data_IF_822986073563
#
_entry.id   IF_822986073563
#
_cell.length_a   1.000
_cell.length_b   1.000
_cell.length_c   1.000
_cell.angle_alpha   90.00
_cell.angle_beta   90.00
_cell.angle_gamma   90.00
#
_symmetry.space_group_name_H-M   'P 1'
#
loop_
_entity.id
_entity.type
_entity.pdbx_description
1 polymer ?
#
# COMPACT_ATOMS: atom_id res chain seq x y z
N UNK A 1 -9.70 12.35 -23.32
CA UNK A 1 -9.78 10.84 -24.07
C UNK A 1 -9.02 10.20 -25.24
N UNK A 2 -7.93 11.17 -25.71
CA UNK A 2 -6.61 11.29 -26.44
C UNK A 2 -5.54 10.09 -25.78
N UNK A 3 -5.61 10.68 -24.67
CA UNK A 3 -4.67 9.73 -23.30
C UNK A 3 -4.84 8.44 -23.07
N UNK A 4 -6.27 7.86 -23.25
CA UNK A 4 -6.46 6.29 -22.89
C UNK A 4 -5.77 5.66 -24.31
N UNK A 5 -6.24 6.30 -25.22
CA UNK A 5 -5.79 5.64 -26.46
C UNK A 5 -3.85 5.84 -26.49
N UNK A 6 -3.49 6.65 -26.34
CA UNK A 6 -1.67 6.74 -26.24
C UNK A 6 -1.58 5.08 -24.93
N UNK A 7 -2.56 5.49 -23.64
CA UNK A 7 -1.98 4.37 -23.28
C UNK A 7 -2.23 2.89 -23.52
N UNK A 8 -3.27 2.80 -24.41
CA UNK A 8 -3.50 1.61 -25.03
C UNK A 8 -2.29 1.17 -25.81
N UNK A 9 -2.04 2.20 -26.72
CA UNK A 9 -0.81 1.90 -27.31
C UNK A 9 0.74 1.27 -26.45
N UNK A 10 1.00 2.33 -25.31
CA UNK A 10 2.34 1.65 -24.72
C UNK A 10 2.03 0.63 -24.42
N UNK A 11 0.82 -0.08 -23.94
CA UNK A 11 0.52 -1.25 -23.18
C UNK A 11 1.08 -2.67 -24.01
N UNK A 12 0.53 -1.79 -25.52
CA UNK A 12 0.66 -2.93 -26.75
C UNK A 12 1.94 -3.32 -26.70
N UNK A 13 3.00 -1.81 -27.26
CA UNK A 13 4.58 -1.77 -26.98
C UNK A 13 4.97 -2.14 -26.14
N UNK A 14 4.81 -2.05 -24.63
CA UNK A 14 5.35 -2.55 -23.68
C UNK A 14 5.21 -4.03 -23.78
N UNK A 15 3.91 -4.71 -23.63
CA UNK A 15 3.99 -6.29 -23.94
C UNK A 15 4.64 -6.87 -25.10
N UNK A 16 4.90 -6.17 -26.32
CA UNK A 16 5.49 -6.86 -27.25
C UNK A 16 7.11 -6.81 -26.80
N UNK A 17 7.59 -5.76 -26.30
CA UNK A 17 8.39 -5.85 -26.02
C UNK A 17 9.50 -6.77 -24.82
N UNK A 18 8.49 -6.76 -23.82
CA UNK A 18 8.25 -7.76 -23.01
C UNK A 18 8.85 -9.41 -23.58
N UNK A 19 7.64 -9.73 -24.73
CA UNK A 19 7.72 -10.63 -25.30
C UNK A 19 9.01 -11.32 -25.88
N UNK A 20 9.83 -9.96 -26.06
CA UNK A 20 11.48 -10.01 -26.83
C UNK A 20 12.10 -10.40 -25.95
N UNK A 21 12.27 -10.49 -24.76
CA UNK A 21 12.92 -10.37 -23.42
C UNK A 21 13.04 -11.84 -22.62
N UNK A 22 11.63 -11.81 -22.63
CA UNK A 22 10.85 -13.11 -21.58
C UNK A 22 10.40 -14.23 -22.14
N UNK A 23 10.48 -15.47 -21.33
CA UNK A 23 10.25 -16.53 -21.88
C UNK A 23 8.69 -16.55 -21.95
N UNK A 24 7.97 -17.87 -22.69
CA UNK A 24 6.57 -17.93 -22.67
C UNK A 24 5.94 -17.80 -21.26
N UNK A 25 6.71 -18.58 -20.22
CA UNK A 25 6.38 -18.60 -19.05
C UNK A 25 5.91 -17.51 -18.35
N UNK A 26 6.73 -16.89 -18.80
CA UNK A 26 6.50 -15.33 -18.06
C UNK A 26 5.02 -14.72 -17.96
N UNK A 27 4.49 -15.04 -19.48
CA UNK A 27 3.06 -14.35 -20.14
C UNK A 27 2.13 -15.46 -19.82
N UNK A 28 1.54 -14.91 -18.29
CA UNK A 28 0.39 -15.16 -17.01
C UNK A 28 -0.93 -14.61 -17.76
N UNK A 29 -1.90 -15.68 -17.33
CA UNK A 29 -2.90 -14.78 -17.66
C UNK A 29 -3.10 -13.31 -17.08
N UNK A 30 -2.48 -13.04 -15.82
CA UNK A 30 -2.34 -11.76 -15.16
C UNK A 30 -1.90 -10.53 -16.07
N UNK A 31 -0.65 -10.90 -16.67
CA UNK A 31 0.02 -9.72 -17.66
C UNK A 31 -0.93 -9.68 -18.82
N UNK A 32 -1.87 -11.04 -19.21
CA UNK A 32 -2.61 -10.30 -20.65
C UNK A 32 -3.88 -9.54 -19.76
N UNK A 33 -4.70 -9.67 -18.71
CA UNK A 33 -5.38 -8.94 -18.39
C UNK A 33 -4.95 -7.35 -18.52
N UNK A 34 -4.11 -7.24 -18.79
CA UNK A 34 -3.46 -5.62 -18.92
C UNK A 34 -3.84 -5.26 -19.83
N UNK A 35 -4.26 -5.71 -21.03
CA UNK A 35 -4.50 -5.31 -22.19
C UNK A 35 -5.70 -4.79 -22.53
N UNK A 36 -6.88 -5.28 -21.59
CA UNK A 36 -8.11 -4.87 -21.09
C UNK A 36 -8.48 -3.71 -20.53
N UNK A 37 -7.44 -3.56 -19.72
CA UNK A 37 -7.40 -2.13 -18.19
C UNK A 37 -8.04 -1.07 -19.41
N UNK A 38 -7.18 -0.87 -20.16
CA UNK A 38 -7.55 0.50 -20.57
C UNK A 38 -9.02 0.76 -21.34
N UNK A 39 -9.19 -0.33 -21.74
CA UNK A 39 -10.45 -0.52 -22.24
C UNK A 39 -11.52 -0.69 -21.51
N UNK A 40 -11.81 -1.21 -20.11
CA UNK A 40 -12.19 -1.35 -19.07
C UNK A 40 -12.81 -0.03 -18.84
N UNK A 41 -11.74 0.35 -18.49
CA UNK A 41 -11.28 2.26 -17.65
C UNK A 41 -12.31 2.74 -18.65
N UNK A 42 -12.05 2.95 -19.74
CA UNK A 42 -13.13 3.66 -20.95
C UNK A 42 -14.45 3.13 -20.89
N UNK A 43 -15.04 2.15 -20.93
CA UNK A 43 -16.38 1.73 -20.45
C UNK A 43 -17.11 1.98 -18.85
N UNK A 44 -16.19 1.58 -18.21
CA UNK A 44 -16.76 1.57 -16.65
C UNK A 44 -16.50 2.65 -15.64
N UNK A 45 -15.12 3.29 -16.01
CA UNK A 45 -14.45 4.39 -15.81
C UNK A 45 -13.68 3.30 -14.42
N UNK A 46 -12.74 4.64 -13.57
CA UNK A 46 -11.66 4.25 -12.70
C UNK A 46 -12.08 2.92 -12.16
N UNK A 47 -11.33 2.12 -12.20
CA UNK A 47 -11.23 0.69 -11.70
C UNK A 47 -11.32 0.54 -10.23
N UNK A 48 -10.87 1.68 -9.04
CA UNK A 48 -11.35 1.87 -7.79
C UNK A 48 -12.51 1.61 -7.23
N UNK A 49 -13.34 2.21 -7.78
CA UNK A 49 -14.59 1.70 -7.84
C UNK A 49 -15.33 0.50 -7.86
N UNK A 50 -14.54 -0.36 -8.62
CA UNK A 50 -15.22 -1.47 -8.97
C UNK A 50 -14.25 -2.95 -8.36
N UNK A 51 -13.07 -2.48 -7.47
CA UNK A 51 -12.98 -3.46 -6.50
C UNK A 51 -13.68 -3.28 -5.21
N UNK A 52 -13.86 -4.58 -4.46
CA UNK A 52 -14.37 -4.53 -3.52
C UNK A 52 -13.44 -4.14 -2.42
N UNK A 53 -12.46 -4.50 -2.73
CA UNK A 53 -11.04 -4.11 -1.36
C UNK A 53 -11.35 -3.07 -0.89
N UNK A 54 -11.49 -1.91 -1.39
CA UNK A 54 -12.06 -0.39 -0.25
C UNK A 54 -12.62 -0.49 0.45
N UNK A 55 -14.13 -0.93 -0.03
CA UNK A 55 -15.17 -1.21 0.31
C UNK A 55 -15.12 -1.90 1.81
N UNK A 56 -14.57 -2.81 1.66
CA UNK A 56 -14.19 -4.19 2.66
C UNK A 56 -13.72 -3.39 3.70
N UNK A 57 -12.25 -2.97 3.34
CA UNK A 57 -11.77 -2.16 4.10
C UNK A 57 -12.13 -1.03 5.46
N UNK A 58 -13.32 -0.46 4.34
CA UNK A 58 -14.31 0.60 4.94
C UNK A 58 -14.89 -0.04 6.36
N UNK A 59 -15.07 -0.86 5.39
CA UNK A 59 -16.78 -1.67 6.16
C UNK A 59 -15.95 -2.57 7.95
N UNK A 60 -14.44 -3.01 7.54
CA UNK A 60 -13.55 -3.29 8.26
C UNK A 60 -13.40 -2.56 9.41
N UNK A 61 -13.05 -1.12 9.47
CA UNK A 61 -13.33 0.46 9.92
C UNK A 61 -14.32 0.34 10.77
N UNK A 62 -15.94 0.37 9.80
CA UNK A 62 -17.14 0.63 10.69
C UNK A 62 -17.76 -0.72 11.68
N UNK A 63 -17.46 -1.11 11.70
CA UNK A 63 -17.52 -2.78 12.28
C UNK A 63 -17.04 -2.58 13.59
N UNK A 64 -15.40 -1.72 13.24
CA UNK A 64 -14.88 -1.50 15.22
C UNK A 64 -15.76 -0.47 15.78
N UNK A 65 -16.24 0.39 14.92
CA UNK A 65 -17.17 1.26 15.81
C UNK A 65 -18.34 0.59 16.38
N UNK A 66 -18.72 -0.06 15.84
CA UNK A 66 -19.67 -1.24 16.52
C UNK A 66 -19.97 -1.75 18.30
N UNK A 67 -20.05 -0.76 19.12
CA UNK A 67 -20.18 -0.90 20.21
C UNK A 67 -21.18 -1.60 20.85
N UNK A 68 -22.07 -1.08 20.64
CA UNK A 68 -24.04 -1.69 20.66
C UNK A 68 -24.55 -2.22 19.63
N UNK A 69 -24.37 -3.87 19.57
CA UNK A 69 -24.97 -4.36 18.65
C UNK A 69 -26.58 -4.14 18.59
N UNK A 70 -27.57 -3.60 19.54
CA UNK A 70 -28.74 -3.31 19.52
C UNK A 70 -29.24 -2.01 18.39
N UNK A 71 -28.02 -1.01 18.12
CA UNK A 71 -28.19 0.17 17.46
C UNK A 71 -26.78 0.57 16.98
N UNK A 72 -26.59 -0.23 15.88
CA UNK A 72 -25.15 -0.37 15.25
C UNK A 72 -25.04 0.92 14.30
N UNK A 73 -25.74 1.49 13.51
CA UNK A 73 -25.92 2.56 13.09
C UNK A 73 -25.32 3.70 14.09
N UNK A 74 -26.04 3.86 15.32
CA UNK A 74 -26.39 4.74 16.15
C UNK A 74 -24.74 5.01 16.89
N UNK A 75 -24.11 3.93 16.95
CA UNK A 75 -22.60 3.78 17.63
C UNK A 75 -21.63 4.12 16.39
N UNK A 76 -21.72 3.73 14.67
CA UNK A 76 -21.70 3.94 13.99
C UNK A 76 -21.01 5.74 13.43
N UNK A 77 -22.20 6.32 13.96
CA UNK A 77 -22.27 7.71 13.52
C UNK A 77 -21.64 8.43 15.02
N UNK A 78 -21.86 8.22 15.87
CA UNK A 78 -21.20 8.60 17.18
C UNK A 78 -19.74 8.67 17.08
N UNK A 79 -18.85 7.74 16.67
CA UNK A 79 -17.78 7.14 16.77
C UNK A 79 -16.90 8.08 15.36
N UNK A 80 -17.79 8.36 14.45
CA UNK A 80 -17.25 9.04 13.24
C UNK A 80 -17.36 10.01 13.36
N UNK A 81 -18.39 11.31 14.33
CA UNK A 81 -18.45 12.50 14.55
C UNK A 81 -17.34 12.67 15.85
N UNK A 82 -16.95 11.81 16.40
CA UNK A 82 -15.82 12.25 17.44
C UNK A 82 -14.62 11.73 16.78
N UNK A 83 -14.23 11.35 15.66
CA UNK A 83 -12.85 10.79 15.16
C UNK A 83 -12.88 12.21 14.21
N UNK A 84 -13.80 12.39 13.34
CA UNK A 84 -13.84 14.04 12.22
C UNK A 84 -13.64 14.95 13.24
N UNK A 85 -13.97 15.19 14.89
CA UNK A 85 -13.84 16.07 15.54
C UNK A 85 -12.37 16.23 16.19
N UNK A 86 -11.77 15.28 16.55
CA UNK A 86 -10.71 15.34 16.57
C UNK A 86 -9.27 15.21 15.47
N UNK A 87 -9.73 14.70 14.43
CA UNK A 87 -9.08 15.21 12.79
C UNK A 87 -8.63 16.20 12.85
N UNK A 88 -10.17 17.38 12.92
CA UNK A 88 -10.12 18.86 12.68
C UNK A 88 -9.53 19.52 14.22
N UNK A 89 -9.32 18.91 14.97
CA UNK A 89 -8.62 19.89 15.71
C UNK A 89 -6.86 19.45 16.29
N UNK A 90 -6.90 18.31 15.24
CA UNK A 90 -5.42 17.95 14.92
C UNK A 90 -5.43 18.72 14.17
N UNK A 91 -5.68 18.88 13.17
CA UNK A 91 -5.38 19.92 11.93
C UNK A 91 -5.17 21.59 12.55
N UNK A 92 -6.45 22.04 12.68
CA UNK A 92 -6.19 23.04 13.43
C UNK A 92 -5.14 23.45 14.84
N UNK A 93 -4.76 22.55 15.39
CA UNK A 93 -3.79 22.46 16.76
C UNK A 93 -2.73 22.27 16.17
N UNK A 94 -2.52 22.00 14.76
CA UNK A 94 -0.71 21.11 14.38
C UNK A 94 0.36 21.89 15.11
N UNK A 95 -0.04 23.20 15.42
CA UNK A 95 1.40 23.89 15.75
C UNK A 95 0.78 24.16 17.54
N UNK A 96 0.45 23.47 18.16
CA UNK A 96 0.01 23.41 19.62
C UNK A 96 0.78 22.30 20.45
N UNK A 97 1.40 22.28 21.58
CA UNK A 97 1.84 20.97 21.93
C UNK A 97 0.87 20.57 22.66
N UNK A 98 0.68 19.26 22.19
CA UNK A 98 -0.41 18.59 23.01
C UNK A 98 -0.15 18.33 24.36
N UNK A 99 -1.03 18.88 25.24
CA UNK A 99 -0.34 18.45 27.14
C UNK A 99 -0.78 17.11 27.28
N UNK A 100 -0.57 16.27 27.72
CA UNK A 100 -0.58 14.83 28.48
C UNK A 100 -0.69 13.60 27.45
N UNK A 101 -0.77 13.96 25.71
CA UNK A 101 -0.25 13.26 24.76
C UNK A 101 1.52 12.66 24.43
N UNK A 102 1.71 11.81 24.90
CA UNK A 102 3.31 11.87 24.69
C UNK A 102 3.72 12.37 23.35
N UNK A 103 4.39 12.71 22.32
CA UNK A 103 5.06 13.55 20.90
C UNK A 103 5.25 11.95 20.72
N UNK A 104 4.05 11.18 19.43
CA UNK A 104 4.94 10.40 19.23
C UNK A 104 5.97 11.25 18.06
N UNK A 105 7.20 10.95 18.67
CA UNK A 105 8.54 11.43 17.75
C UNK A 105 8.06 10.84 16.85
N UNK A 106 7.75 12.29 14.97
CA UNK A 106 8.00 11.41 13.49
C UNK A 106 8.82 11.06 13.27
N UNK A 107 8.46 9.72 13.04
CA UNK A 107 9.47 8.74 12.83
C UNK A 107 9.62 9.42 11.51
N UNK A 108 10.61 10.18 11.24
CA UNK A 108 11.33 10.05 9.31
C UNK A 108 10.62 8.84 8.89
N UNK A 109 9.87 8.98 7.65
CA UNK A 109 9.10 8.18 6.82
C UNK A 109 10.55 7.55 5.95
N UNK A 110 11.90 8.17 6.16
CA UNK A 110 12.66 7.22 5.74
C UNK A 110 13.02 5.66 6.17
N UNK A 111 12.55 5.56 7.44
CA UNK A 111 12.09 4.01 8.01
C UNK A 111 10.70 3.66 8.17
N UNK A 112 10.40 2.20 7.70
CA UNK A 112 9.26 1.88 8.17
C UNK A 112 8.91 1.63 9.18
N UNK A 113 7.90 1.97 9.58
CA UNK A 113 7.24 1.73 10.64
C UNK A 113 6.96 0.46 11.10
N UNK A 114 7.65 0.20 12.38
CA UNK A 114 7.98 -1.37 12.77
C UNK A 114 6.05 -1.84 13.32
N UNK A 115 6.01 -3.19 13.25
CA UNK A 115 4.79 -4.26 12.97
C UNK A 115 4.52 -4.08 14.46
N UNK A 116 3.26 -3.48 14.89
CA UNK A 116 2.89 -3.72 16.22
C UNK A 116 3.52 -4.61 17.68
N UNK A 117 4.31 -3.53 17.98
CA UNK A 117 5.21 -4.30 19.18
C UNK A 117 6.79 -4.37 19.23
N UNK A 118 7.21 -4.06 17.57
CA UNK A 118 8.62 -4.49 17.34
C UNK A 118 9.35 -2.61 17.66
N UNK A 119 11.13 -3.41 17.82
CA UNK A 119 11.94 -2.13 18.16
C UNK A 119 12.70 -1.80 17.38
N UNK A 120 12.79 -0.52 16.80
CA UNK A 120 13.51 -0.31 15.68
C UNK A 120 15.18 0.10 16.49
N UNK A 121 16.41 -1.04 16.15
CA UNK A 121 17.68 -0.41 16.41
C UNK A 121 18.19 -0.18 15.19
N UNK A 122 18.77 1.02 15.36
CA UNK A 122 19.52 1.74 14.03
C UNK A 122 20.88 1.06 14.41
N UNK A 123 21.26 0.37 13.43
CA UNK A 123 22.43 -0.76 12.93
C UNK A 123 23.87 0.11 12.35
N UNK A 124 24.83 -0.40 12.75
CA UNK A 124 25.83 0.27 12.29
C UNK A 124 25.99 -0.06 11.16
N UNK A 125 26.72 1.07 9.79
CA UNK A 125 26.76 0.60 8.11
C UNK A 125 27.68 -0.78 8.14
N UNK A 126 28.51 -0.92 9.03
CA UNK A 126 29.43 -2.26 8.79
C UNK A 126 29.14 -3.47 9.35
N UNK A 127 27.70 -3.48 10.28
CA UNK A 127 27.12 -4.79 10.78
C UNK A 127 25.97 -4.73 9.77
N UNK A 128 25.74 -4.55 8.95
CA UNK A 128 24.34 -3.66 7.69
C UNK A 128 25.33 -4.71 6.55
N UNK A 129 26.14 -4.20 6.38
CA UNK A 129 27.15 -4.44 5.67
C UNK A 129 27.23 -6.17 5.59
N UNK A 130 27.91 -6.60 6.52
CA UNK A 130 27.98 -8.40 6.99
C UNK A 130 26.71 -9.18 6.65
N UNK A 131 25.79 -8.09 7.50
CA UNK A 131 24.52 -9.32 7.03
C UNK A 131 24.18 -9.28 6.25
N UNK A 132 24.11 -8.13 5.18
CA UNK A 132 23.87 -8.23 3.99
C UNK A 132 24.85 -9.61 3.10
N UNK A 133 26.13 -9.62 3.12
CA UNK A 133 27.34 -10.11 2.75
C UNK A 133 26.62 -11.81 3.13
N UNK A 134 26.40 -11.85 4.65
CA UNK A 134 25.98 -13.15 5.18
C UNK A 134 24.82 -14.14 4.32
N UNK A 135 23.61 -13.30 4.12
CA UNK A 135 22.66 -13.73 3.68
C UNK A 135 22.61 -14.37 2.26
N UNK A 136 23.79 -13.51 1.22
CA UNK A 136 24.25 -13.71 0.34
C UNK A 136 24.90 -14.79 -0.41
N UNK A 137 25.70 -15.34 0.91
CA UNK A 137 26.76 -16.26 0.80
C UNK A 137 25.81 -17.41 0.89
N UNK A 138 24.94 -17.43 1.75
CA UNK A 138 23.86 -18.47 2.45
C UNK A 138 22.67 -18.81 1.65
N UNK A 139 22.70 -17.76 0.24
CA UNK A 139 20.98 -18.28 0.03
C UNK A 139 21.61 -18.92 -1.61
N UNK A 140 21.07 -20.34 -1.56
CA UNK A 140 21.27 -21.12 -2.39
C UNK A 140 20.67 -20.61 -4.48
N UNK A 141 19.97 -19.79 -4.48
CA UNK A 141 19.29 -19.11 -5.56
C UNK A 141 20.76 -17.93 -6.06
N UNK A 142 21.48 -17.95 -5.10
CA UNK A 142 22.58 -16.41 -5.46
C UNK A 142 23.78 -17.21 -5.86
N UNK A 143 23.93 -18.38 -4.98
CA UNK A 143 25.01 -19.14 -5.80
C UNK A 143 25.59 -19.02 -7.22
N UNK A 144 24.76 -19.10 -8.50
CA UNK A 144 25.06 -19.32 -9.61
C UNK A 144 25.67 -17.81 -10.32
N UNK A 145 25.52 -16.84 -9.15
CA UNK A 145 25.84 -15.42 -9.61
C UNK A 145 27.54 -15.24 -9.33
N UNK A 146 28.19 -16.10 -8.04
CA UNK A 146 29.05 -15.81 -7.37
C UNK A 146 30.50 -16.23 -7.85
N UNK A 147 30.05 -16.56 -9.57
CA UNK A 147 31.46 -16.81 -10.34
C UNK A 147 32.21 -15.50 -10.59
#
# INVERSE_FOLDING_TARGET
>A
MPTLDKLQNDVVVTLCLLEKYFPPSFFDIMLHLTMHLVKEVRLCGPVYLRWMYPFERFMEVLKGYVRNRSRPEGCIVKCYIVEEAIEFCIEYLSNVDAIGIPISVNINQNVGAPILGGQVVIVDSNLWLHAHHYVLENTTIVQPYIE
#
